data_IF_667604942299
#
_entry.id   IF_667604942299
#
_cell.length_a   1.000
_cell.length_b   1.000
_cell.length_c   1.000
_cell.angle_alpha   90.00
_cell.angle_beta   90.00
_cell.angle_gamma   90.00
#
_symmetry.space_group_name_H-M   'P 1'
#
loop_
_entity.id
_entity.type
_entity.pdbx_description
1 polymer ?
#
# COMPACT_ATOMS: atom_id res chain seq x y z
N UNK A 1 34.93 20.88 67.61
CA UNK A 1 34.88 20.17 65.79
C UNK A 1 33.51 19.24 65.64
N UNK A 2 32.86 19.69 64.67
CA UNK A 2 31.60 19.79 63.95
C UNK A 2 31.56 18.85 63.42
N UNK A 3 30.25 17.98 62.65
CA UNK A 3 29.95 17.18 62.58
C UNK A 3 28.24 17.27 62.67
N UNK A 4 27.27 18.16 61.69
CA UNK A 4 26.03 18.61 61.53
C UNK A 4 25.50 16.77 60.79
N UNK A 5 24.48 16.22 61.57
CA UNK A 5 23.70 15.49 61.03
C UNK A 5 22.31 15.98 60.25
N UNK A 6 22.21 16.12 58.96
CA UNK A 6 21.38 16.53 58.05
C UNK A 6 20.38 15.73 57.72
N UNK A 7 18.97 16.35 58.32
CA UNK A 7 17.57 15.39 58.24
C UNK A 7 17.74 16.07 56.86
N UNK A 8 16.93 14.85 55.89
CA UNK A 8 16.24 14.99 54.55
C UNK A 8 15.34 14.62 55.03
N UNK A 9 13.76 15.17 54.35
CA UNK A 9 12.67 14.79 54.38
C UNK A 9 12.27 14.92 52.85
N UNK A 10 10.97 13.74 53.01
CA UNK A 10 10.53 13.39 51.71
C UNK A 10 10.04 14.30 51.06
N UNK A 11 10.08 13.99 49.73
CA UNK A 11 9.06 14.34 48.16
C UNK A 11 9.64 14.02 47.00
N UNK A 12 8.80 12.76 47.13
CA UNK A 12 8.28 11.84 46.00
C UNK A 12 7.55 12.33 44.66
N UNK A 13 8.17 13.37 44.16
CA UNK A 13 7.10 13.99 43.21
C UNK A 13 6.57 12.55 41.94
N UNK A 14 5.30 12.80 42.45
CA UNK A 14 4.87 11.94 40.84
C UNK A 14 4.81 12.34 39.41
N UNK A 15 5.44 11.89 38.62
CA UNK A 15 5.32 12.49 37.36
C UNK A 15 4.09 11.77 36.78
N UNK A 16 2.81 12.85 36.55
CA UNK A 16 1.89 12.41 36.07
C UNK A 16 1.79 12.24 34.35
N UNK A 17 2.20 10.85 33.71
CA UNK A 17 2.03 10.83 32.64
C UNK A 17 1.32 10.96 31.07
N UNK A 18 0.42 12.58 31.35
CA UNK A 18 -0.33 12.81 30.45
C UNK A 18 -0.15 14.18 29.57
N UNK A 19 1.12 14.54 29.48
CA UNK A 19 1.44 15.49 28.57
C UNK A 19 2.34 14.76 27.29
N UNK A 20 2.74 13.82 27.30
CA UNK A 20 3.43 13.47 26.04
C UNK A 20 2.93 13.00 24.97
N UNK A 21 1.34 13.06 24.61
CA UNK A 21 0.01 12.42 23.39
C UNK A 21 0.21 13.84 23.20
N UNK A 22 -0.16 15.18 23.15
CA UNK A 22 -0.62 16.25 22.82
C UNK A 22 0.81 16.85 22.32
N UNK A 23 2.18 16.25 21.71
CA UNK A 23 3.59 17.02 21.37
C UNK A 23 3.05 16.39 19.89
N UNK A 24 2.36 15.19 19.88
CA UNK A 24 2.45 14.79 18.25
C UNK A 24 1.67 14.88 17.13
N UNK A 25 0.47 15.36 17.87
CA UNK A 25 -0.55 16.08 17.20
C UNK A 25 -0.42 17.66 16.72
N UNK A 26 -0.81 18.01 15.72
CA UNK A 26 -0.35 19.76 15.19
C UNK A 26 -1.18 20.29 15.74
N UNK A 27 -1.07 21.27 16.32
CA UNK A 27 -2.43 22.67 16.63
C UNK A 27 -3.45 23.22 15.18
N UNK A 28 -4.24 23.40 14.73
CA UNK A 28 -4.99 24.27 13.78
C UNK A 28 -4.64 24.90 13.39
N UNK A 29 -3.64 26.05 14.04
CA UNK A 29 -2.73 27.48 13.37
C UNK A 29 -1.87 26.73 12.77
N UNK A 30 -1.14 26.03 12.93
CA UNK A 30 -0.01 25.15 12.61
C UNK A 30 0.30 24.54 10.99
N UNK A 31 -1.57 23.57 11.11
CA UNK A 31 -2.13 23.09 9.89
C UNK A 31 -2.68 24.37 8.77
N UNK A 32 -3.33 25.50 9.22
CA UNK A 32 -3.41 26.15 8.17
C UNK A 32 -2.34 26.81 7.96
N UNK A 33 -1.30 27.09 8.63
CA UNK A 33 0.06 27.81 7.95
C UNK A 33 0.77 27.19 6.95
N UNK A 34 1.13 25.89 7.45
CA UNK A 34 1.53 24.86 6.56
C UNK A 34 0.35 24.86 5.29
N UNK A 35 -0.92 24.72 5.21
CA UNK A 35 -1.86 24.59 3.87
C UNK A 35 -1.70 26.23 3.29
N UNK A 36 -1.38 26.80 3.42
CA UNK A 36 -1.29 28.19 3.22
C UNK A 36 0.34 28.47 2.38
N UNK A 37 0.82 28.23 3.07
CA UNK A 37 2.54 27.56 2.38
C UNK A 37 2.52 27.08 0.69
N UNK A 38 1.60 25.59 1.25
CA UNK A 38 1.68 24.71 0.00
C UNK A 38 1.04 25.20 -1.17
N UNK A 39 -0.83 25.72 -0.61
CA UNK A 39 -1.35 26.42 -1.59
C UNK A 39 -0.86 27.54 -2.54
N UNK A 40 -0.09 29.11 -1.97
CA UNK A 40 0.76 30.11 -1.99
C UNK A 40 1.79 30.12 -2.71
N UNK A 41 3.00 29.34 -2.21
CA UNK A 41 4.08 29.29 -3.08
C UNK A 41 4.27 28.15 -3.76
N UNK A 42 3.72 26.54 -3.90
CA UNK A 42 4.00 25.83 -4.50
C UNK A 42 2.97 25.16 -5.82
N UNK A 43 3.32 24.46 -6.60
CA UNK A 43 2.22 23.64 -7.54
C UNK A 43 2.12 21.98 -7.23
N UNK A 44 2.40 21.25 -6.01
CA UNK A 44 1.73 20.35 -5.39
C UNK A 44 0.47 20.29 -5.71
N UNK A 45 -0.15 19.42 -6.25
CA UNK A 45 -1.30 18.52 -6.81
C UNK A 45 -2.05 18.33 -5.58
N UNK A 46 -1.20 17.31 -5.19
CA UNK A 46 -1.64 16.46 -4.06
C UNK A 46 -0.60 16.28 -2.85
N UNK A 47 -0.88 16.25 -0.83
CA UNK A 47 -0.31 16.05 -0.50
C UNK A 47 -0.75 15.47 0.73
N UNK A 48 0.01 14.65 1.04
CA UNK A 48 -0.59 13.41 2.50
C UNK A 48 0.45 13.59 3.48
N UNK A 49 0.05 13.87 4.48
CA UNK A 49 0.67 13.91 5.84
C UNK A 49 0.24 13.20 7.02
N UNK A 50 1.23 12.11 7.57
CA UNK A 50 1.02 10.94 8.39
C UNK A 50 1.82 11.39 9.78
N UNK A 51 0.99 11.48 10.29
CA UNK A 51 1.76 11.65 12.42
C UNK A 51 1.12 10.67 13.50
N UNK A 52 1.90 10.26 14.38
CA UNK A 52 1.01 9.17 15.16
C UNK A 52 -0.24 9.74 16.04
N UNK A 53 -1.79 9.24 15.14
CA UNK A 53 -2.75 10.01 15.19
C UNK A 53 -3.43 10.97 14.84
N UNK A 54 -2.47 11.36 13.82
CA UNK A 54 -3.47 12.33 12.71
C UNK A 54 -3.12 12.05 11.08
N UNK A 55 -4.05 11.96 10.61
CA UNK A 55 -3.60 12.05 8.89
C UNK A 55 -4.22 13.56 7.94
N UNK A 56 -3.42 13.57 7.61
CA UNK A 56 -4.09 15.27 6.67
C UNK A 56 -3.66 14.42 4.94
N UNK A 57 -4.76 14.48 4.53
CA UNK A 57 -4.81 14.61 2.73
C UNK A 57 -5.39 15.93 2.33
N UNK A 58 -4.97 16.31 1.52
CA UNK A 58 -4.85 17.07 0.74
C UNK A 58 -4.78 17.34 -0.79
N UNK A 59 -5.75 17.58 -1.87
CA UNK A 59 -5.85 17.44 -3.13
C UNK A 59 -6.30 18.71 -3.93
N UNK A 60 -5.14 19.31 -4.45
CA UNK A 60 -5.62 20.53 -5.45
C UNK A 60 -6.40 20.03 -6.41
N UNK A 61 -7.01 21.30 -7.34
CA UNK A 61 -6.97 20.46 -9.16
C UNK A 61 -6.53 22.26 -9.29
N UNK A 62 -5.05 21.61 -10.08
CA UNK A 62 -4.25 22.64 -10.90
C UNK A 62 -4.89 23.01 -12.34
N UNK A 63 -5.49 23.83 -12.79
CA UNK A 63 -6.35 24.51 -14.20
C UNK A 63 -4.85 23.88 -14.91
N UNK A 64 -4.55 23.05 -15.62
CA UNK A 64 -3.71 22.59 -16.90
C UNK A 64 -4.47 23.85 -17.87
N UNK A 65 -3.64 25.10 -18.01
CA UNK A 65 -4.11 25.21 -18.97
C UNK A 65 -3.72 24.50 -20.48
N UNK A 66 -5.28 24.58 -21.32
CA UNK A 66 -5.62 23.55 -21.94
C UNK A 66 -4.76 24.14 -23.40
N UNK A 67 -3.37 23.74 -23.43
CA UNK A 67 -2.87 23.82 -24.60
C UNK A 67 -3.49 23.43 -25.68
N UNK A 68 -4.02 24.15 -27.21
CA UNK A 68 -4.04 23.37 -28.40
C UNK A 68 -3.20 22.85 -28.53
N UNK A 69 -3.88 21.75 -28.98
CA UNK A 69 -2.99 20.96 -29.91
C UNK A 69 -2.74 21.18 -30.92
N UNK A 70 -1.36 20.62 -31.24
CA UNK A 70 -1.27 21.27 -33.10
C UNK A 70 -1.78 20.45 -33.65
N UNK A 71 -2.14 21.17 -35.51
CA UNK A 71 -2.80 20.40 -36.28
C UNK A 71 -1.87 19.03 -36.88
N UNK A 72 -2.73 17.90 -36.72
CA UNK A 72 -2.04 16.24 -37.17
C UNK A 72 -1.59 16.64 -39.03
N UNK A 73 -0.52 16.12 -38.93
CA UNK A 73 -0.03 16.53 -40.00
C UNK A 73 -0.80 15.89 -40.81
N UNK A 74 -1.09 16.04 -42.21
CA UNK A 74 -1.83 15.21 -43.55
C UNK A 74 -1.35 14.31 -43.39
N UNK A 75 -2.00 13.06 -43.91
CA UNK A 75 -1.62 11.78 -44.80
C UNK A 75 -1.04 11.63 -45.94
N UNK A 76 0.65 10.91 -45.62
CA UNK A 76 1.53 11.05 -46.61
C UNK A 76 0.90 10.36 -48.11
N UNK A 77 1.09 10.92 -49.64
CA UNK A 77 0.67 9.70 -50.26
C UNK A 77 0.91 8.17 -50.51
N UNK A 78 0.32 7.57 -50.57
CA UNK A 78 -0.19 5.77 -51.09
C UNK A 78 1.25 5.53 -52.14
N UNK A 79 2.13 4.82 -51.93
CA UNK A 79 3.11 4.04 -52.92
C UNK A 79 2.29 2.90 -53.13
N UNK A 80 1.76 2.43 -54.46
CA UNK A 80 1.08 1.07 -54.66
C UNK A 80 2.92 0.60 -55.16
N UNK A 81 3.01 -0.82 -54.35
CA UNK A 81 3.66 -1.48 -54.88
C UNK A 81 3.29 -3.39 -55.16
N UNK A 82 2.59 -3.19 -56.64
CA UNK A 82 1.97 -4.61 -57.11
C UNK A 82 2.71 -5.50 -57.40
N UNK A 83 2.51 -6.74 -56.51
CA UNK A 83 3.12 -7.78 -56.78
C UNK A 83 1.89 -9.28 -56.82
N UNK A 84 1.52 -9.90 -57.95
CA UNK A 84 0.29 -10.79 -57.94
C UNK A 84 0.87 -12.05 -57.97
N UNK A 85 -0.45 -12.84 -56.85
CA UNK A 85 -1.23 -14.14 -57.07
C UNK A 85 -0.45 -15.13 -57.46
N UNK A 86 -0.63 -16.38 -57.09
CA UNK A 86 -1.79 -16.98 -56.85
C UNK A 86 -2.77 -18.09 -55.37
N UNK A 87 -3.82 -17.59 -55.36
CA UNK A 87 -4.85 -18.18 -55.02
C UNK A 87 -4.63 -20.11 -54.69
N UNK A 88 -4.66 -20.80 -53.01
CA UNK A 88 -5.37 -21.39 -52.88
C UNK A 88 -6.21 -21.51 -52.14
N UNK A 89 -6.80 -22.16 -52.12
CA UNK A 89 -8.72 -22.25 -51.90
C UNK A 89 -8.72 -23.72 -50.66
N UNK A 90 -9.47 -23.23 -49.92
CA UNK A 90 -10.41 -24.66 -49.29
C UNK A 90 -9.96 -24.48 -47.84
N UNK A 91 -10.86 -23.88 -46.49
CA UNK A 91 -10.34 -24.18 -45.47
C UNK A 91 -11.12 -23.47 -44.54
N UNK A 92 -13.17 -24.30 -44.83
CA UNK A 92 -14.09 -24.15 -43.46
C UNK A 92 -13.31 -24.65 -42.53
N UNK A 93 -13.32 -23.81 -41.09
CA UNK A 93 -13.68 -24.29 -40.05
C UNK A 93 -14.75 -23.57 -38.94
N UNK A 94 -15.49 -23.19 -38.57
CA UNK A 94 -15.85 -22.31 -37.31
C UNK A 94 -15.82 -23.09 -35.83
N UNK A 95 -15.98 -22.54 -35.21
CA UNK A 95 -16.28 -22.99 -33.76
C UNK A 95 -15.06 -23.35 -33.22
N UNK A 96 -14.21 -22.68 -31.94
CA UNK A 96 -14.56 -23.29 -30.60
C UNK A 96 -14.71 -22.32 -29.92
N UNK A 97 -16.26 -22.55 -29.03
CA UNK A 97 -16.54 -21.71 -28.21
C UNK A 97 -16.35 -22.90 -27.02
N UNK A 98 -16.18 -22.39 -25.69
CA UNK A 98 -15.54 -22.64 -24.63
C UNK A 98 -15.12 -24.11 -23.61
N UNK A 99 -14.04 -23.35 -22.86
CA UNK A 99 -13.61 -24.35 -21.82
C UNK A 99 -13.61 -23.83 -20.99
N UNK A 100 -14.58 -23.05 -20.51
CA UNK A 100 -14.57 -22.81 -19.18
C UNK A 100 -14.09 -23.93 -17.81
N UNK A 101 -12.81 -24.28 -17.63
CA UNK A 101 -12.52 -24.27 -16.84
C UNK A 101 -13.03 -24.12 -15.11
N UNK A 102 -13.17 -24.27 -14.01
CA UNK A 102 -13.56 -24.33 -12.77
C UNK A 102 -11.95 -23.45 -12.03
N UNK A 103 -11.08 -22.56 -12.65
CA UNK A 103 -10.20 -22.22 -11.53
C UNK A 103 -11.11 -21.36 -10.52
N UNK A 104 -10.30 -21.83 -9.34
CA UNK A 104 -10.02 -20.98 -8.21
C UNK A 104 -10.16 -19.31 -8.05
N UNK A 105 -11.65 -19.19 -8.25
CA UNK A 105 -11.77 -17.96 -7.73
C UNK A 105 -11.33 -16.65 -6.97
N UNK A 106 -10.10 -17.30 -6.30
CA UNK A 106 -9.67 -16.32 -5.35
C UNK A 106 -8.52 -15.66 -5.76
N UNK A 107 -8.30 -15.55 -7.10
CA UNK A 107 -6.79 -14.12 -7.25
C UNK A 107 -7.52 -13.53 -8.81
N UNK A 108 -8.77 -13.56 -8.68
CA UNK A 108 -9.49 -12.36 -9.92
C UNK A 108 -9.75 -11.24 -9.30
N UNK A 109 -9.15 -9.84 -9.82
CA UNK A 109 -9.48 -8.98 -9.19
C UNK A 109 -11.02 -8.47 -8.36
N UNK A 110 -12.27 -8.77 -9.59
CA UNK A 110 -13.19 -8.90 -8.53
C UNK A 110 -13.63 -9.92 -7.29
N UNK A 111 -13.17 -11.07 -7.36
CA UNK A 111 -12.94 -11.99 -5.88
C UNK A 111 -12.02 -11.41 -5.10
N UNK A 112 -11.29 -10.79 -5.21
CA UNK A 112 -10.29 -10.62 -3.94
C UNK A 112 -11.32 -8.69 -3.71
N UNK A 113 -11.91 -7.80 -4.37
CA UNK A 113 -12.99 -6.75 -4.36
C UNK A 113 -13.36 -7.19 -3.15
N UNK A 114 -14.90 -8.30 -3.50
CA UNK A 114 -15.42 -9.15 -2.41
C UNK A 114 -14.93 -9.29 -1.06
N UNK A 115 -14.00 -10.01 -1.23
CA UNK A 115 -13.54 -10.62 -0.36
C UNK A 115 -12.34 -9.29 1.03
N UNK A 116 -12.16 -8.44 0.06
CA UNK A 116 -12.01 -7.32 1.37
C UNK A 116 -12.66 -6.65 2.28
N UNK A 117 -14.08 -6.47 1.13
CA UNK A 117 -15.41 -6.00 1.80
C UNK A 117 -15.85 -6.64 3.06
N UNK A 118 -15.86 -8.10 2.39
CA UNK A 118 -16.67 -9.03 3.62
C UNK A 118 -15.33 -8.95 5.15
N UNK A 119 -14.21 -9.12 5.20
CA UNK A 119 -12.97 -8.78 5.72
C UNK A 119 -12.88 -7.41 6.21
N UNK A 120 -13.59 -6.63 5.87
CA UNK A 120 -13.46 -5.11 6.50
C UNK A 120 -14.91 -5.47 7.27
N UNK A 121 -15.50 -5.80 6.86
CA UNK A 121 -16.90 -5.87 7.81
C UNK A 121 -16.31 -6.83 9.29
N UNK A 122 -15.87 -7.82 8.78
CA UNK A 122 -15.45 -8.73 9.87
C UNK A 122 -14.38 -7.89 11.00
N UNK A 123 -13.97 -6.88 10.43
CA UNK A 123 -13.41 -6.25 11.38
C UNK A 123 -11.76 -6.63 11.05
N UNK A 124 -11.23 -7.30 9.86
CA UNK A 124 -9.92 -7.04 9.79
C UNK A 124 -9.23 -6.21 9.10
N UNK A 125 -8.40 -6.13 9.30
CA UNK A 125 -7.24 -5.02 8.66
C UNK A 125 -6.64 -5.48 7.20
N UNK A 126 -6.39 -4.65 6.38
CA UNK A 126 -6.16 -5.06 4.90
C UNK A 126 -4.68 -4.13 4.63
N UNK A 127 -4.22 -4.76 4.54
CA UNK A 127 -2.08 -4.51 4.25
C UNK A 127 -2.67 -4.33 2.42
N UNK A 128 -2.24 -3.19 2.42
CA UNK A 128 -2.25 -2.61 1.34
C UNK A 128 -1.02 -2.31 0.12
N UNK A 129 -0.72 -2.34 -0.94
CA UNK A 129 0.74 -1.82 -1.55
C UNK A 129 1.23 -0.68 -1.70
N UNK A 130 2.45 -0.19 -0.91
CA UNK A 130 2.44 1.08 -1.03
C UNK A 130 3.18 1.65 -2.33
N UNK A 131 3.79 0.79 -2.94
CA UNK A 131 4.15 0.51 -4.54
C UNK A 131 3.73 -0.05 -5.33
N UNK A 132 3.86 0.01 -6.69
CA UNK A 132 3.46 -0.32 -7.85
C UNK A 132 4.65 -1.54 -8.33
N UNK A 133 4.56 -3.10 -8.72
CA UNK A 133 5.55 -3.55 -9.17
C UNK A 133 5.23 -5.20 -8.62
N UNK A 134 5.60 -6.38 -8.78
CA UNK A 134 5.75 -7.55 -8.58
C UNK A 134 5.48 -7.98 -7.15
N UNK A 135 4.34 -8.85 -6.63
CA UNK A 135 4.23 -9.56 -5.28
C UNK A 135 5.33 -10.83 -5.17
N UNK A 136 6.16 -10.62 -3.81
CA UNK A 136 7.00 -11.68 -3.74
C UNK A 136 6.80 -12.29 -2.13
N UNK A 137 6.42 -13.12 -2.17
CA UNK A 137 6.51 -14.05 -0.86
C UNK A 137 7.94 -14.08 0.06
N UNK A 138 8.80 -13.92 -0.50
CA UNK A 138 10.04 -14.03 0.49
C UNK A 138 11.19 -12.75 -0.66
N UNK A 139 11.91 -12.97 -0.75
CA UNK A 139 12.96 -12.03 -0.75
C UNK A 139 14.35 -13.16 -1.50
N UNK A 140 15.29 -12.43 -2.59
CA UNK A 140 16.14 -13.41 -3.24
C UNK A 140 17.55 -12.84 -2.44
N UNK A 141 18.08 -13.64 -2.11
CA UNK A 141 19.73 -13.87 -1.18
C UNK A 141 20.84 -14.73 -2.05
N UNK A 142 21.85 -14.24 -2.57
CA UNK A 142 22.81 -14.97 -3.41
C UNK A 142 21.99 -15.67 -4.28
N UNK A 143 21.03 -15.22 -5.30
CA UNK A 143 20.44 -15.86 -6.34
C UNK A 143 19.64 -16.83 -5.94
N UNK A 144 19.62 -17.08 -4.73
CA UNK A 144 18.76 -18.91 -3.89
C UNK A 144 17.27 -17.49 -3.28
N UNK A 145 15.78 -18.33 -3.30
CA UNK A 145 14.40 -17.75 -2.90
C UNK A 145 14.95 -18.23 -1.15
N UNK A 146 14.65 -17.16 -0.64
CA UNK A 146 14.60 -17.17 0.97
C UNK A 146 12.79 -17.91 1.14
N UNK A 147 13.11 -18.48 2.65
CA UNK A 147 11.59 -18.81 2.59
C UNK A 147 10.81 -17.25 2.99
N UNK A 148 10.06 -17.95 2.69
CA UNK A 148 8.45 -16.68 2.93
C UNK A 148 8.92 -16.18 3.86
N UNK A 149 8.49 -14.88 3.57
CA UNK A 149 8.65 -13.90 4.94
C UNK A 149 7.10 -14.43 6.23
N UNK A 150 5.81 -14.80 5.69
CA UNK A 150 5.18 -15.07 6.41
C UNK A 150 4.15 -16.16 5.75
N UNK A 151 3.43 -16.74 6.63
CA UNK A 151 1.99 -17.98 6.39
C UNK A 151 0.85 -17.43 6.79
N UNK A 152 -0.17 -17.71 6.46
CA UNK A 152 -1.68 -17.78 6.63
C UNK A 152 -1.33 -18.59 8.21
N UNK A 153 -2.17 -17.73 8.94
CA UNK A 153 -2.22 -17.94 10.60
C UNK A 153 -1.02 -17.88 11.23
N UNK A 154 -0.29 -17.06 11.14
CA UNK A 154 0.61 -16.17 11.70
C UNK A 154 0.52 -15.25 12.32
N UNK A 155 0.98 -15.50 13.60
CA UNK A 155 1.42 -14.19 15.01
C UNK A 155 2.32 -13.13 14.49
N UNK A 156 1.93 -12.11 13.86
CA UNK A 156 2.71 -11.05 13.42
C UNK A 156 2.99 -9.63 14.87
N UNK A 157 3.98 -8.91 14.30
CA UNK A 157 4.21 -7.81 15.09
C UNK A 157 4.17 -6.76 14.39
N UNK A 158 3.90 -5.34 14.89
CA UNK A 158 3.90 -4.53 13.95
C UNK A 158 6.06 -4.36 13.48
N UNK A 159 5.75 -3.66 12.50
CA UNK A 159 7.48 -3.40 11.47
C UNK A 159 8.03 -4.80 11.17
N UNK A 160 7.00 -6.07 11.22
CA UNK A 160 7.46 -7.25 11.11
C UNK A 160 7.40 -7.12 9.36
N UNK A 161 8.60 -7.78 8.30
CA UNK A 161 8.53 -7.54 7.05
C UNK A 161 8.01 -8.96 7.05
N UNK A 162 6.49 -8.48 5.89
CA UNK A 162 5.58 -9.84 5.66
C UNK A 162 5.83 -10.28 3.81
N UNK A 163 6.19 -8.99 3.09
CA UNK A 163 6.21 -9.61 1.89
C UNK A 163 7.22 -8.73 1.22
N UNK A 164 7.45 -8.79 -0.02
CA UNK A 164 8.43 -7.77 -1.08
C UNK A 164 7.80 -7.38 -2.16
N UNK A 165 7.61 -6.56 -2.57
CA UNK A 165 7.62 -5.89 -3.77
C UNK A 165 9.06 -5.64 -4.90
N UNK A 166 8.62 -6.21 -5.75
CA UNK A 166 9.79 -6.19 -6.80
C UNK A 166 9.64 -5.08 -7.81
N UNK A 167 10.32 -4.19 -7.66
CA UNK A 167 10.23 -3.18 -8.31
C UNK A 167 11.73 -2.55 -9.43
N UNK A 168 11.43 -2.98 -10.86
CA UNK A 168 12.76 -2.78 -11.67
C UNK A 168 14.20 -3.67 -11.05
N UNK A 169 14.03 -4.83 -10.15
CA UNK A 169 14.66 -5.79 -9.68
C UNK A 169 15.28 -5.41 -8.26
N UNK A 170 14.32 -4.33 -7.69
CA UNK A 170 14.62 -3.64 -6.66
C UNK A 170 13.73 -4.96 -5.42
N UNK A 171 13.95 -5.04 -4.87
CA UNK A 171 12.87 -5.55 -3.95
C UNK A 171 12.80 -5.06 -2.71
N UNK A 172 11.47 -4.21 -2.56
CA UNK A 172 11.29 -3.49 -1.43
C UNK A 172 10.24 -4.32 -0.51
N UNK A 173 10.91 -4.19 1.07
CA UNK A 173 10.31 -5.02 2.42
C UNK A 173 8.81 -3.67 2.28
N UNK A 174 7.79 -4.97 2.21
CA UNK A 174 6.70 -4.38 2.94
C UNK A 174 6.33 -5.03 4.24
N UNK A 175 6.09 -4.01 5.56
CA UNK A 175 6.19 -4.45 6.42
C UNK A 175 4.38 -4.67 7.28
N UNK A 176 4.06 -5.48 8.33
CA UNK A 176 3.13 -5.07 9.16
C UNK A 176 3.03 -3.76 10.18
N UNK A 177 1.83 -3.01 9.77
CA UNK A 177 1.67 -1.81 10.25
C UNK A 177 0.94 -2.01 11.65
N UNK A 178 0.25 -2.79 11.63
CA UNK A 178 -0.43 -3.59 13.28
C UNK A 178 0.37 -4.94 13.61
N UNK A 179 0.18 -5.72 14.45
CA UNK A 179 0.50 -6.33 15.60
C UNK A 179 -0.86 -7.21 15.58
N UNK A 180 -1.02 -8.74 15.10
CA UNK A 180 -1.90 -9.62 14.83
C UNK A 180 -1.91 -10.72 14.13
N UNK A 181 -2.79 -11.37 13.72
CA UNK A 181 -2.55 -12.52 12.90
C UNK A 181 -2.76 -12.59 11.55
N UNK A 182 -1.87 -13.32 10.72
CA UNK A 182 -2.50 -13.20 9.39
C UNK A 182 -3.23 -14.51 9.09
N UNK A 183 -4.54 -13.93 8.47
CA UNK A 183 -5.84 -14.61 8.28
C UNK A 183 -5.81 -15.03 6.72
N UNK A 184 -5.37 -14.17 5.45
CA UNK A 184 -4.78 -14.75 3.99
C UNK A 184 -4.22 -13.67 3.75
N UNK A 185 -3.68 -14.71 2.62
CA UNK A 185 -2.69 -13.50 1.74
C UNK A 185 -3.12 -13.79 0.23
N UNK A 186 -4.07 -12.32 -0.09
CA UNK A 186 -4.46 -12.28 -0.88
C UNK A 186 -4.20 -12.29 -2.48
N UNK A 187 -2.93 -11.82 -2.56
CA UNK A 187 -1.85 -12.53 -3.79
C UNK A 187 -1.14 -12.68 -4.01
N UNK A 188 -0.83 -13.71 -4.80
CA UNK A 188 0.10 -14.76 -5.40
C UNK A 188 1.60 -14.26 -5.91
N UNK A 189 2.70 -15.42 -5.58
CA UNK A 189 3.87 -14.99 -5.86
C UNK A 189 4.34 -14.72 -7.50
N UNK A 190 4.74 -13.61 -7.52
CA UNK A 190 4.69 -12.97 -9.16
C UNK A 190 3.68 -12.78 -10.05
N UNK A 191 2.31 -12.11 -9.02
CA UNK A 191 1.48 -11.39 -9.28
C UNK A 191 1.88 -9.87 -9.55
N UNK A 192 1.47 -8.83 -10.32
CA UNK A 192 1.47 -7.80 -10.44
C UNK A 192 0.33 -7.29 -9.44
N UNK A 193 0.85 -6.00 -8.61
CA UNK A 193 0.45 -5.08 -7.57
C UNK A 193 0.47 -3.55 -8.25
N UNK A 194 -0.24 -3.06 -7.67
CA UNK A 194 -0.84 -1.23 -8.03
C UNK A 194 -0.66 -0.93 -6.75
N UNK A 195 -0.43 0.66 -6.89
CA UNK A 195 -0.86 1.00 -5.61
C UNK A 195 -1.89 0.73 -4.69
N UNK A 196 -2.09 0.67 -3.43
CA UNK A 196 -3.16 0.66 -2.67
C UNK A 196 -3.81 -0.74 -3.02
N UNK A 197 -3.17 -1.37 -3.90
CA UNK A 197 -3.87 -3.26 -4.18
C UNK A 197 -3.81 -3.86 -2.43
N UNK A 198 -5.22 -4.42 -2.33
CA UNK A 198 -4.72 -5.25 -1.05
C UNK A 198 -4.07 -6.14 -1.17
N UNK A 199 -3.02 -6.75 -0.37
CA UNK A 199 -1.96 -8.15 -0.73
C UNK A 199 -2.13 -9.00 1.07
N UNK A 200 -2.51 -8.48 2.24
CA UNK A 200 -2.91 -9.43 2.96
C UNK A 200 -3.51 -8.82 3.78
N UNK A 201 -5.04 -9.69 4.66
CA UNK A 201 -5.73 -9.73 5.36
C UNK A 201 -5.01 -9.74 6.81
N UNK A 202 -5.21 -9.38 7.98
CA UNK A 202 -4.65 -9.25 9.15
C UNK A 202 -5.80 -9.09 9.86
N UNK A 203 -5.69 -10.11 11.30
CA UNK A 203 -6.88 -9.75 12.18
C UNK A 203 -6.39 -9.36 13.39
N UNK A 204 -6.46 -8.22 13.84
CA UNK A 204 -5.69 -7.45 14.92
C UNK A 204 -5.66 -7.92 16.10
N UNK A 205 -4.64 -7.97 16.70
CA UNK A 205 -4.32 -8.20 18.27
C UNK A 205 -4.00 -7.23 18.71
N UNK A 206 -4.83 -6.33 19.91
CA UNK A 206 -4.53 -5.86 20.88
C UNK A 206 -4.01 -5.54 22.16
N UNK A 207 -2.91 -5.94 22.30
CA UNK A 207 -2.34 -6.40 23.92
C UNK A 207 -2.50 -5.82 24.92
N UNK A 208 -2.91 -4.48 24.77
CA UNK A 208 -3.27 -3.79 25.97
C UNK A 208 -4.86 -3.63 26.27
N UNK A 209 -5.37 -4.15 25.57
CA UNK A 209 -6.85 -3.98 26.20
C UNK A 209 -7.50 -5.22 27.64
N UNK A 210 -6.50 -5.58 27.55
CA UNK A 210 -7.12 -6.90 28.94
C UNK A 210 -6.27 -6.39 30.24
N UNK A 211 -6.25 -5.06 30.47
CA UNK A 211 -5.57 -4.87 31.79
C UNK A 211 -6.06 -3.48 32.58
N UNK A 212 -7.39 -3.37 31.86
CA UNK A 212 -8.58 -2.79 32.17
C UNK A 212 -10.24 -3.43 32.22
N UNK A 213 -10.08 -4.57 32.21
CA UNK A 213 -11.51 -5.19 32.75
C UNK A 213 -11.21 -5.94 34.06
#
# INVERSE_FOLDING_TARGET
MASSVIKSETGSEEIKPSNLVSQLIPNLHEVETLLTNICDTSSIAEFELKLSGFNLRMVRSLKSENLPLPPAPAPAPDIQNTSSIPSDSNGLVKTSLALVKPEPVSSSPEGISRYVEKATDGGLSILVSPKVGVFRRSRTIKGKRAPPSCEENQVVKEGKVLCYIDQLGAEIPIESDISGEIVKILRKDGEPVGYGDPLIAVLPSFPGIKKLL
#
